data_IF_173186493701
#
_entry.id   IF_173186493701
#
_cell.length_a   1.000
_cell.length_b   1.000
_cell.length_c   1.000
_cell.angle_alpha   90.00
_cell.angle_beta   90.00
_cell.angle_gamma   90.00
#
_symmetry.space_group_name_H-M   'P 1'
#
loop_
_entity.id
_entity.type
_entity.pdbx_description
1 polymer ?
#
# COMPACT_ATOMS: atom_id res chain seq x y z
N UNK A 1 -4.47 -5.03 4.17
CA UNK A 1 -5.26 -5.92 3.30
C UNK A 1 -5.81 -4.91 2.01
N UNK A 2 -5.07 -4.75 1.27
CA UNK A 2 -5.96 -3.55 0.41
C UNK A 2 -7.13 -4.40 -1.11
N UNK A 3 -7.35 -4.65 -0.76
CA UNK A 3 -8.35 -5.70 -1.72
C UNK A 3 -9.38 -4.50 -3.05
N UNK A 4 -8.24 -4.18 -3.96
CA UNK A 4 -9.17 -3.42 -4.99
C UNK A 4 -9.54 -4.53 -5.91
N UNK A 5 -11.15 -4.31 -6.28
CA UNK A 5 -11.62 -4.77 -7.05
C UNK A 5 -11.02 -4.60 -8.68
N UNK A 6 -10.73 -5.89 -9.44
CA UNK A 6 -10.26 -5.12 -10.81
C UNK A 6 -9.04 -5.87 -11.59
N UNK A 7 -7.96 -6.20 -10.71
CA UNK A 7 -6.78 -6.99 -11.12
C UNK A 7 -6.16 -8.22 -10.46
N UNK A 8 -5.73 -9.55 -10.95
CA UNK A 8 -5.03 -10.49 -9.88
C UNK A 8 -4.10 -10.41 -9.81
N UNK A 9 -2.98 -9.50 -9.56
CA UNK A 9 -1.93 -8.87 -9.09
C UNK A 9 -2.18 -10.14 -7.45
N UNK A 10 -1.91 -11.32 -7.34
CA UNK A 10 -1.94 -12.03 -6.31
C UNK A 10 -0.68 -11.76 -5.53
N UNK A 11 -0.37 -10.99 -4.94
CA UNK A 11 0.37 -10.52 -3.39
C UNK A 11 0.44 -12.27 -2.71
N UNK A 12 1.00 -13.13 -3.42
CA UNK A 12 0.35 -14.80 -3.07
C UNK A 12 0.66 -14.75 -1.54
N UNK A 13 1.34 -14.19 -0.77
CA UNK A 13 1.65 -14.09 0.87
C UNK A 13 0.88 -13.10 1.59
N UNK A 14 0.05 -13.41 2.11
CA UNK A 14 -0.73 -12.76 3.33
C UNK A 14 0.39 -12.06 4.49
N UNK A 15 0.71 -11.29 4.42
CA UNK A 15 1.77 -10.79 5.43
C UNK A 15 1.45 -11.79 6.79
N UNK A 16 2.25 -12.71 7.19
CA UNK A 16 1.53 -13.78 8.45
C UNK A 16 2.90 -13.24 9.57
N UNK A 17 3.36 -11.61 9.99
CA UNK A 17 4.05 -11.31 10.52
C UNK A 17 3.07 -11.43 11.43
N UNK A 18 3.36 -11.15 12.93
CA UNK A 18 2.39 -11.06 14.36
C UNK A 18 2.05 -9.50 14.86
N UNK A 19 2.75 -8.71 14.28
CA UNK A 19 3.17 -7.24 14.55
C UNK A 19 1.50 -6.78 15.01
N UNK A 20 1.43 -6.03 16.14
CA UNK A 20 0.54 -4.78 16.61
C UNK A 20 0.36 -4.00 15.55
N UNK A 21 0.87 -3.22 14.81
CA UNK A 21 0.87 -2.17 13.95
C UNK A 21 1.54 -2.57 12.94
N UNK A 22 1.59 -2.36 11.63
CA UNK A 22 2.44 -2.07 10.10
C UNK A 22 2.66 -0.46 9.82
N UNK A 23 3.53 -0.07 9.49
CA UNK A 23 3.61 1.38 9.02
C UNK A 23 4.75 1.01 7.47
N UNK A 24 4.09 1.65 6.35
CA UNK A 24 5.03 1.71 5.31
C UNK A 24 3.95 2.54 4.22
N UNK A 25 4.62 2.35 2.83
CA UNK A 25 4.68 3.29 1.80
C UNK A 25 3.09 2.49 1.24
N UNK A 26 1.95 2.94 1.23
CA UNK A 26 0.76 1.87 0.26
C UNK A 26 1.21 2.43 -1.63
N UNK A 27 0.95 1.12 -1.90
CA UNK A 27 1.15 1.70 -3.40
C UNK A 27 -0.03 2.25 -3.60
N UNK A 28 -0.53 3.74 -4.36
CA UNK A 28 -1.40 3.83 -5.17
C UNK A 28 -1.86 3.19 -6.16
N UNK A 29 -3.14 3.40 -6.99
CA UNK A 29 -3.42 3.40 -8.36
C UNK A 29 -2.23 3.27 -9.11
N UNK A 30 -1.41 4.16 -9.51
CA UNK A 30 -0.35 4.50 -10.46
C UNK A 30 0.74 3.07 -10.03
N UNK A 31 1.33 2.95 -8.66
CA UNK A 31 2.37 2.52 -8.66
C UNK A 31 2.25 0.65 -8.93
N UNK A 32 0.82 0.71 -8.69
CA UNK A 32 0.14 -0.92 -8.84
C UNK A 32 -0.06 -1.13 -10.56
N UNK A 33 -0.75 0.20 -10.93
CA UNK A 33 -0.63 -0.13 -12.45
C UNK A 33 0.66 -0.30 -13.07
N UNK A 34 1.59 1.04 -12.78
CA UNK A 34 2.99 0.78 -13.49
C UNK A 34 3.38 -0.77 -12.84
N UNK A 35 3.17 -1.88 -11.60
CA UNK A 35 3.79 -2.94 -11.53
C UNK A 35 2.85 -3.81 -12.25
N UNK A 36 1.45 -3.38 -12.76
CA UNK A 36 0.85 -4.71 -13.49
C UNK A 36 1.42 -4.53 -15.28
N UNK A 37 1.48 -3.18 -15.88
CA UNK A 37 2.23 -3.16 -16.79
C UNK A 37 3.79 -3.90 -17.35
N UNK A 38 3.82 -3.73 -15.59
CA UNK A 38 5.74 -4.36 -16.23
C UNK A 38 5.41 -6.21 -15.96
N UNK A 39 5.08 -6.46 -15.36
CA UNK A 39 4.69 -8.25 -15.02
C UNK A 39 3.67 -8.54 -16.58
N UNK A 40 3.09 -7.85 -17.02
CA UNK A 40 2.07 -8.33 -18.55
C UNK A 40 3.01 -8.10 -19.73
N UNK A 41 4.57 -7.12 -19.23
CA UNK A 41 4.95 -7.36 -20.35
C UNK A 41 5.05 -5.76 -21.34
N UNK A 42 4.17 -5.36 -20.87
CA UNK A 42 3.22 -4.17 -21.66
C UNK A 42 4.69 -2.63 -21.74
N UNK A 43 5.50 -2.75 -20.57
CA UNK A 43 6.25 -2.10 -20.39
C UNK A 43 8.26 -2.73 -20.27
N UNK A 44 8.98 -2.26 -20.30
CA UNK A 44 10.77 -2.56 -19.80
C UNK A 44 10.71 -1.90 -18.59
N UNK A 45 11.44 -2.42 -17.70
CA UNK A 45 12.34 -2.20 -16.67
C UNK A 45 12.30 -0.42 -16.63
N UNK A 46 12.92 -0.26 -17.29
CA UNK A 46 13.78 1.59 -17.57
C UNK A 46 12.20 2.33 -17.23
N UNK A 47 11.32 2.21 -18.05
CA UNK A 47 10.02 2.65 -18.11
C UNK A 47 9.17 2.53 -16.56
N UNK A 48 9.32 1.15 -16.11
CA UNK A 48 8.53 1.35 -14.88
C UNK A 48 9.14 1.93 -13.58
N UNK A 49 10.72 1.71 -13.75
CA UNK A 49 11.51 2.69 -12.69
C UNK A 49 11.44 4.38 -12.99
N UNK A 50 11.08 4.71 -14.14
CA UNK A 50 10.74 5.82 -14.81
C UNK A 50 9.74 6.50 -14.14
N UNK A 51 8.12 5.69 -14.28
CA UNK A 51 7.33 6.08 -13.69
C UNK A 51 7.16 6.27 -12.24
N UNK A 52 7.62 5.06 -11.40
CA UNK A 52 8.17 4.90 -9.96
C UNK A 52 8.55 5.93 -9.29
N UNK A 53 9.59 6.33 -10.17
CA UNK A 53 10.35 7.90 -9.51
C UNK A 53 9.89 8.66 -8.84
N UNK A 54 8.89 8.88 -9.54
CA UNK A 54 7.86 10.59 -9.21
C UNK A 54 6.66 10.19 -8.35
N UNK A 55 6.56 8.79 -7.55
CA UNK A 55 5.66 8.35 -6.89
C UNK A 55 5.96 9.19 -5.51
N UNK A 56 5.69 9.85 -4.96
CA UNK A 56 5.62 10.23 -3.45
C UNK A 56 5.16 9.34 -2.73
N UNK A 57 6.15 8.71 -1.70
CA UNK A 57 5.68 8.07 -0.58
C UNK A 57 4.58 8.36 0.14
N UNK A 58 3.62 7.59 0.42
CA UNK A 58 2.40 8.00 1.38
C UNK A 58 2.73 7.06 2.36
N UNK A 59 2.80 7.66 3.67
CA UNK A 59 3.09 7.10 5.22
C UNK A 59 1.70 6.51 5.88
N UNK A 60 1.07 5.22 5.42
CA UNK A 60 -0.08 5.20 6.13
C UNK A 60 0.33 3.92 7.40
N UNK A 61 -0.28 3.67 8.10
CA UNK A 61 -0.07 3.36 9.54
C UNK A 61 -1.71 2.22 9.73
N UNK A 62 -1.40 0.76 9.76
CA UNK A 62 -2.04 0.12 10.00
C UNK A 62 -2.70 -0.92 11.36
N UNK A 63 -3.36 -0.41 11.52
CA UNK A 63 -3.51 -1.58 13.27
C UNK A 63 -4.21 -3.05 12.94
N UNK A 64 -3.36 -3.81 13.66
CA UNK A 64 -3.71 -5.16 13.15
C UNK A 64 -4.64 -5.81 14.53
N UNK A 65 -4.56 -5.16 16.27
CA UNK A 65 -5.26 -5.81 17.11
C UNK A 65 -5.93 -4.84 17.93
N UNK A 66 -6.76 -5.28 18.75
CA UNK A 66 -7.77 -4.30 19.45
C UNK A 66 -7.17 -3.73 20.38
N UNK A 67 -5.92 -4.36 20.97
CA UNK A 67 -4.83 -3.59 22.33
C UNK A 67 -4.20 -2.54 21.13
N UNK A 68 -3.46 -2.15 19.88
CA UNK A 68 -2.84 -1.34 19.37
C UNK A 68 -4.12 -0.40 19.34
N UNK A 69 -4.98 -0.43 19.04
CA UNK A 69 -6.27 0.72 18.64
C UNK A 69 -6.52 0.67 20.00
N UNK A 70 -6.56 0.47 20.71
CA UNK A 70 -6.24 1.15 22.56
C UNK A 70 -5.57 2.04 23.03
N UNK A 71 -4.36 2.17 22.36
CA UNK A 71 -3.56 2.81 22.51
C UNK A 71 -3.78 4.14 22.50
N UNK A 72 -4.91 4.68 21.16
CA UNK A 72 -4.85 5.83 20.36
C UNK A 72 -5.69 6.91 21.36
N UNK A 73 -5.50 7.89 21.49
CA UNK A 73 -6.10 9.04 22.13
C UNK A 73 -6.32 10.12 20.95
N UNK A 74 -8.10 10.65 20.96
CA UNK A 74 -8.31 11.42 19.93
C UNK A 74 -7.80 12.86 20.68
N UNK A 75 -7.34 13.84 19.70
CA UNK A 75 -6.79 14.84 20.33
C UNK A 75 -7.46 16.21 19.14
N UNK A 76 -8.24 15.68 18.62
CA UNK A 76 -9.33 17.06 17.87
C UNK A 76 -9.79 16.38 16.27
N UNK A 77 -10.36 17.77 15.62
CA UNK A 77 -10.84 17.24 14.27
C UNK A 77 -11.22 18.78 13.70
N UNK A 78 -10.99 18.75 12.40
CA UNK A 78 -11.16 19.91 11.76
C UNK A 78 -12.63 19.32 10.92
N UNK A 79 -13.45 20.37 10.28
CA UNK A 79 -14.70 20.55 9.57
C UNK A 79 -14.05 20.38 8.59
N UNK A 80 -14.46 19.79 7.71
CA UNK A 80 -14.56 20.00 5.96
C UNK A 80 -15.40 20.40 5.72
#
# INVERSE_FOLDING_TARGET
MILYHGSFLEIVRPDLTNYDIVAGGVANDKVFNTVELFFDGLIDKKEAINRLRYEKPNLQICFRTEKALSFLHFEGSEKL
#
